data_IF_750917251033
#
_entry.id   IF_750917251033
#
_cell.length_a   1.000
_cell.length_b   1.000
_cell.length_c   1.000
_cell.angle_alpha   90.00
_cell.angle_beta   90.00
_cell.angle_gamma   90.00
#
_symmetry.space_group_name_H-M   'P 1'
#
loop_
_entity.id
_entity.type
_entity.pdbx_description
1 polymer ?
#
# COMPACT_ATOMS: atom_id res chain seq x y z
N UNK A 1 36.03 26.83 1.51
CA UNK A 1 35.86 25.40 0.78
C UNK A 1 34.57 24.75 1.92
N UNK A 2 33.65 25.40 0.99
CA UNK A 2 32.58 25.05 1.76
C UNK A 2 31.07 24.61 0.83
N UNK A 3 31.60 24.37 -0.77
CA UNK A 3 30.45 23.57 -1.58
C UNK A 3 30.45 22.30 -1.47
N UNK A 4 31.12 21.29 -0.67
CA UNK A 4 30.60 19.73 -1.11
C UNK A 4 29.90 19.49 0.44
N UNK A 5 29.61 19.84 0.95
CA UNK A 5 28.21 19.54 2.31
C UNK A 5 26.71 19.46 1.24
N UNK A 6 26.42 20.31 0.53
CA UNK A 6 25.06 20.40 0.21
C UNK A 6 24.82 19.02 -0.71
N UNK A 7 25.26 17.97 -1.17
CA UNK A 7 25.05 17.02 -2.20
C UNK A 7 25.64 15.61 -1.44
N UNK A 8 25.40 15.70 -0.34
CA UNK A 8 25.62 14.42 0.75
C UNK A 8 24.25 14.32 1.24
N UNK A 9 23.87 15.48 1.74
CA UNK A 9 22.33 14.76 2.44
C UNK A 9 21.21 14.45 1.25
N UNK A 10 21.42 14.51 0.05
CA UNK A 10 20.33 14.36 -1.03
C UNK A 10 20.61 12.58 -1.13
N UNK A 11 22.17 12.08 -0.98
CA UNK A 11 22.35 10.61 -1.23
C UNK A 11 21.82 10.10 -0.24
N UNK A 12 22.22 10.67 1.04
CA UNK A 12 21.36 9.83 2.49
C UNK A 12 20.12 9.88 2.66
N UNK A 13 19.72 10.64 2.01
CA UNK A 13 17.58 10.85 1.66
C UNK A 13 17.60 9.15 1.14
N UNK A 14 18.41 9.56 -0.46
CA UNK A 14 18.14 8.02 -1.47
C UNK A 14 18.51 6.59 -0.59
N UNK A 15 19.63 6.64 0.08
CA UNK A 15 19.87 5.03 0.83
C UNK A 15 18.84 5.26 1.87
N UNK A 16 18.45 5.72 2.48
CA UNK A 16 17.38 6.16 3.40
C UNK A 16 15.80 5.15 2.82
N UNK A 17 15.65 6.00 1.82
CA UNK A 17 14.31 5.46 0.57
C UNK A 17 14.83 3.87 0.16
N UNK A 18 15.66 3.57 0.14
CA UNK A 18 16.30 2.34 -0.52
C UNK A 18 16.19 1.65 0.57
N UNK A 19 16.72 2.16 1.81
CA UNK A 19 16.49 0.84 3.26
C UNK A 19 15.40 0.77 3.11
N UNK A 20 14.42 1.79 3.58
CA UNK A 20 12.66 1.44 3.79
C UNK A 20 12.54 0.83 2.78
N UNK A 21 12.64 0.87 1.27
CA UNK A 21 12.04 -0.12 0.47
C UNK A 21 12.38 -1.43 0.97
N UNK A 22 13.81 -2.01 1.32
CA UNK A 22 14.43 -3.09 1.56
C UNK A 22 14.10 -3.51 2.63
N UNK A 23 14.13 -2.64 3.92
CA UNK A 23 13.51 -3.66 5.01
C UNK A 23 11.36 -3.62 4.74
N UNK A 24 10.70 -2.78 3.99
CA UNK A 24 9.77 -2.88 3.52
C UNK A 24 9.38 -4.61 2.82
N UNK A 25 10.56 -4.51 2.25
CA UNK A 25 10.19 -5.75 1.46
C UNK A 25 10.79 -6.99 2.59
N UNK A 26 11.55 -7.06 3.04
CA UNK A 26 11.67 -7.84 4.39
C UNK A 26 10.42 -8.04 5.05
N UNK A 27 9.69 -6.93 5.54
CA UNK A 27 8.39 -7.43 6.60
C UNK A 27 7.54 -8.50 5.62
N UNK A 28 7.10 -8.30 4.30
CA UNK A 28 6.66 -9.14 3.49
C UNK A 28 7.37 -10.51 3.49
N UNK A 29 8.58 -10.64 3.31
CA UNK A 29 8.49 -12.35 3.64
C UNK A 29 9.15 -12.53 5.09
N UNK A 30 8.91 -12.11 5.65
CA UNK A 30 8.98 -12.61 7.10
C UNK A 30 8.08 -13.36 7.90
N UNK A 31 6.72 -13.86 7.49
CA UNK A 31 5.78 -14.26 8.30
C UNK A 31 6.25 -15.82 7.88
N UNK A 32 6.62 -16.34 9.03
CA UNK A 32 6.94 -17.19 9.51
C UNK A 32 5.93 -18.37 9.35
N UNK A 33 6.87 -19.54 9.28
CA UNK A 33 6.04 -20.74 9.21
C UNK A 33 5.28 -20.99 10.42
N UNK A 34 3.83 -21.55 10.34
CA UNK A 34 3.22 -22.57 11.86
C UNK A 34 2.19 -23.03 11.10
N UNK A 35 2.50 -24.36 11.49
CA UNK A 35 2.02 -25.65 11.55
C UNK A 35 -0.35 -25.61 10.99
N UNK A 36 -0.26 -26.30 10.21
CA UNK A 36 -2.09 -26.56 10.17
C UNK A 36 -2.11 -28.17 9.80
N UNK A 37 -1.49 -29.35 10.89
CA UNK A 37 -1.28 -30.68 9.76
C UNK A 37 -2.83 -31.37 9.70
N UNK A 38 -3.56 -31.73 8.39
CA UNK A 38 -4.38 -32.46 8.05
C UNK A 38 -3.85 -33.68 7.19
N UNK A 39 -3.87 -34.62 8.00
CA UNK A 39 -3.44 -35.98 7.69
C UNK A 39 -4.74 -36.05 6.10
N UNK A 40 -4.54 -36.58 5.15
CA UNK A 40 -5.18 -37.57 4.58
C UNK A 40 -4.20 -38.36 3.06
N UNK A 41 -3.97 -39.72 3.56
CA UNK A 41 -3.23 -39.97 2.25
C UNK A 41 -3.99 -40.16 1.09
N UNK A 42 -2.60 -39.49 -0.02
CA UNK A 42 -2.58 -38.88 -1.00
C UNK A 42 -1.85 -37.58 -1.22
N UNK A 43 -1.17 -37.17 -1.62
CA UNK A 43 0.18 -36.50 -1.95
C UNK A 43 -1.13 -35.08 -2.31
N UNK A 44 -1.06 -34.33 -0.33
CA UNK A 44 -2.05 -33.01 -0.69
C UNK A 44 -0.90 -31.91 -1.00
N UNK A 45 -0.93 -31.35 -1.87
CA UNK A 45 -0.15 -29.99 -2.23
C UNK A 45 -1.37 -29.16 -1.19
N UNK A 46 -0.33 -28.64 -0.59
CA UNK A 46 -0.85 -27.55 0.40
C UNK A 46 -0.93 -26.30 -0.47
N UNK A 47 -2.11 -25.99 -0.42
CA UNK A 47 -2.82 -24.85 -1.59
C UNK A 47 -2.00 -23.70 -0.29
N UNK A 48 -0.92 -22.63 -1.48
CA UNK A 48 -0.10 -21.72 -0.45
C UNK A 48 -0.62 -20.71 -0.34
N UNK A 49 -2.01 -20.76 -0.91
CA UNK A 49 -2.86 -19.38 -0.58
C UNK A 49 -4.29 -19.52 0.24
N UNK A 50 -4.27 -20.89 0.45
CA UNK A 50 -4.99 -21.62 1.96
C UNK A 50 -6.71 -20.53 1.67
N UNK A 51 -6.94 -20.16 0.32
CA UNK A 51 -8.15 -19.93 -0.56
C UNK A 51 -9.54 -21.40 -0.72
N UNK A 52 -10.05 -21.19 -0.19
CA UNK A 52 -11.21 -22.43 -0.71
C UNK A 52 -11.74 -21.99 -1.77
N UNK A 53 -12.16 -19.96 -2.34
CA UNK A 53 -13.18 -19.77 -3.37
C UNK A 53 -12.09 -18.35 -3.57
N UNK A 54 -12.65 -18.54 -4.76
CA UNK A 54 -12.17 -17.27 -5.92
C UNK A 54 -12.38 -15.73 -4.67
N UNK A 55 -13.68 -16.18 -4.07
CA UNK A 55 -13.81 -14.93 -2.81
C UNK A 55 -12.55 -14.54 -1.84
N UNK A 56 -12.29 -16.25 -1.23
CA UNK A 56 -11.05 -15.34 -0.44
C UNK A 56 -10.10 -14.71 -0.90
N UNK A 57 -9.77 -15.33 -2.01
CA UNK A 57 -8.23 -14.81 -2.77
C UNK A 57 -8.70 -13.05 -3.34
N UNK A 58 -9.76 -12.83 -3.16
CA UNK A 58 -10.13 -11.80 -3.11
C UNK A 58 -10.59 -10.45 -2.21
N UNK A 59 -10.71 -11.05 -1.25
CA UNK A 59 -10.87 -10.79 0.39
C UNK A 59 -9.07 -10.51 0.76
N UNK A 60 -8.07 -11.43 1.12
CA UNK A 60 -6.70 -11.22 0.76
C UNK A 60 -6.13 -10.34 0.18
N UNK A 61 -6.37 -10.10 -0.97
CA UNK A 61 -5.93 -9.06 -2.06
C UNK A 61 -6.44 -7.41 -1.69
N UNK A 62 -7.71 -7.66 -1.26
CA UNK A 62 -8.31 -5.93 -0.95
C UNK A 62 -8.07 -5.64 0.62
N UNK A 63 -7.61 -6.88 1.22
CA UNK A 63 -7.18 -6.66 2.87
C UNK A 63 -5.36 -6.19 2.68
N UNK A 64 -4.65 -6.69 2.02
CA UNK A 64 -3.80 -6.32 1.61
C UNK A 64 -3.30 -5.09 1.03
N UNK A 65 -4.54 -4.72 -0.07
CA UNK A 65 -4.25 -3.06 -0.15
C UNK A 65 -4.91 -2.45 0.79
N UNK A 66 -5.69 -2.20 1.28
CA UNK A 66 -5.41 -1.27 2.67
C UNK A 66 -4.79 -1.73 3.54
N UNK A 67 -3.99 -2.23 3.85
CA UNK A 67 -3.00 -2.50 4.74
C UNK A 67 -2.11 -1.35 4.30
N UNK A 68 -1.17 -1.59 3.09
CA UNK A 68 -0.12 -0.89 2.00
C UNK A 68 -1.02 0.54 1.60
N UNK A 69 -2.48 0.44 1.55
CA UNK A 69 -2.76 1.85 0.93
C UNK A 69 -3.03 2.98 1.83
N UNK A 70 -3.53 2.74 3.27
CA UNK A 70 -3.58 3.68 4.16
C UNK A 70 -2.06 4.40 4.55
N UNK A 71 -0.75 3.75 5.08
CA UNK A 71 0.06 4.49 4.69
C UNK A 71 0.84 5.71 3.43
N UNK A 72 0.27 4.68 2.09
CA UNK A 72 0.72 5.45 0.84
C UNK A 72 -0.45 6.67 0.78
N UNK A 73 -1.32 6.59 1.31
CA UNK A 73 -2.95 7.73 1.25
C UNK A 73 -2.36 8.96 2.20
N UNK A 74 -1.48 8.83 3.33
CA UNK A 74 -1.03 9.51 4.36
C UNK A 74 0.20 10.30 3.93
N UNK A 75 0.96 9.43 2.77
CA UNK A 75 2.33 10.24 2.38
C UNK A 75 1.74 11.55 1.42
N UNK A 76 0.39 11.06 0.59
CA UNK A 76 0.45 11.60 -0.63
C UNK A 76 -0.35 13.00 0.08
N UNK A 77 -1.23 12.65 0.68
CA UNK A 77 -2.06 13.87 1.60
C UNK A 77 -1.00 15.25 2.28
N UNK A 78 0.27 14.24 3.00
CA UNK A 78 1.12 15.56 3.18
C UNK A 78 1.73 16.03 1.59
N UNK A 79 2.59 15.21 0.92
CA UNK A 79 3.39 15.71 0.05
C UNK A 79 1.88 16.94 -0.47
N UNK A 80 0.71 16.71 -1.06
CA UNK A 80 0.08 18.01 -1.35
C UNK A 80 -0.70 18.82 -0.46
N UNK A 81 -0.63 18.79 0.96
CA UNK A 81 -0.87 19.75 2.05
C UNK A 81 0.66 20.38 2.06
N UNK A 82 1.58 20.10 1.80
CA UNK A 82 2.78 20.76 2.08
C UNK A 82 3.19 21.35 0.29
N UNK A 83 2.44 21.09 -0.72
CA UNK A 83 2.87 21.90 -1.70
C UNK A 83 1.60 23.37 -1.46
N UNK A 84 0.59 22.69 -1.09
CA UNK A 84 -0.56 24.06 -0.55
C UNK A 84 0.36 25.05 0.02
N UNK A 85 0.91 24.90 1.94
CA UNK A 85 1.12 25.27 2.38
C UNK A 85 2.31 26.58 2.12
N UNK A 86 3.64 26.02 1.16
CA UNK A 86 4.57 26.46 0.28
C UNK A 86 4.27 27.41 -1.13
N UNK A 87 2.70 27.36 -1.30
CA UNK A 87 2.42 28.24 -2.11
C UNK A 87 2.78 29.81 -2.56
N UNK A 88 3.21 29.95 -1.64
CA UNK A 88 3.41 31.47 -0.98
C UNK A 88 1.97 32.29 -2.19
N UNK A 89 0.83 32.22 -1.99
CA UNK A 89 0.13 32.87 -3.01
C UNK A 89 0.36 32.37 -4.79
N UNK A 90 0.91 31.45 -5.11
CA UNK A 90 0.84 31.11 -6.38
C UNK A 90 -0.58 30.22 -6.67
N UNK A 91 -1.42 30.78 -6.82
CA UNK A 91 -2.67 29.67 -7.26
C UNK A 91 -2.40 28.31 -7.66
N UNK A 92 -1.47 28.58 -8.77
CA UNK A 92 -1.24 26.84 -9.83
C UNK A 92 -0.72 26.21 -8.32
N UNK A 93 -0.19 26.27 -7.67
CA UNK A 93 0.52 25.08 -6.76
C UNK A 93 -0.53 24.98 -5.55
N UNK A 94 -1.73 25.48 -5.45
CA UNK A 94 -2.72 25.60 -4.57
C UNK A 94 -3.41 24.86 -4.80
N UNK A 95 -3.81 24.76 -6.62
CA UNK A 95 -5.08 23.80 -7.28
C UNK A 95 -4.03 23.05 -7.49
N UNK A 96 -2.88 22.84 -7.84
CA UNK A 96 -1.90 21.34 -8.04
C UNK A 96 -2.31 20.40 -6.58
N UNK A 97 -1.90 20.79 -5.62
CA UNK A 97 -1.95 20.35 -4.26
C UNK A 97 -3.37 20.12 -3.85
N UNK A 98 -4.47 20.41 -3.90
CA UNK A 98 -6.11 20.36 -3.96
C UNK A 98 -5.59 19.30 -4.75
N UNK A 99 -5.78 18.96 -5.72
CA UNK A 99 -5.88 18.02 -6.97
C UNK A 99 -5.48 16.78 -6.37
N UNK A 100 -3.86 16.44 -5.83
CA UNK A 100 -2.77 15.49 -5.38
C UNK A 100 -3.72 15.01 -4.32
N UNK A 101 -4.34 15.83 -3.51
CA UNK A 101 -5.41 15.22 -2.10
C UNK A 101 -6.42 14.87 -2.46
N UNK A 102 -6.76 15.04 -3.33
CA UNK A 102 -8.83 14.64 -3.74
C UNK A 102 -8.32 13.19 -4.76
N UNK A 103 -7.42 13.18 -5.80
CA UNK A 103 -7.02 11.73 -6.08
C UNK A 103 -6.50 10.88 -5.17
N UNK A 104 -6.26 10.95 -4.58
CA UNK A 104 -5.72 10.33 -3.29
C UNK A 104 -6.99 10.08 -2.09
N UNK A 105 -7.21 10.59 -2.11
CA UNK A 105 -8.78 10.54 -1.27
C UNK A 105 -9.74 9.55 -2.65
N UNK A 106 -9.48 10.01 -3.83
CA UNK A 106 -10.89 9.19 -4.20
C UNK A 106 -10.29 7.24 -4.79
N UNK A 107 -8.75 7.52 -5.03
CA UNK A 107 -8.08 6.22 -5.30
C UNK A 107 -8.25 4.99 -3.72
N UNK A 108 -8.21 6.22 -2.64
CA UNK A 108 -8.62 5.22 -1.29
C UNK A 108 -10.35 4.51 -1.06
N UNK A 109 -10.90 5.76 -1.55
CA UNK A 109 -12.57 5.29 -1.77
C UNK A 109 -12.80 4.37 -2.69
N UNK A 110 -11.76 3.90 -3.85
CA UNK A 110 -12.52 2.95 -4.33
C UNK A 110 -11.69 1.65 -4.28
N UNK A 111 -10.98 1.86 -2.94
CA UNK A 111 -10.25 0.31 -2.33
C UNK A 111 -11.28 -0.25 -1.21
N UNK A 112 -11.54 0.97 -0.77
CA UNK A 112 -12.74 0.95 0.11
C UNK A 112 -14.00 -0.02 -0.21
N UNK A 113 -14.74 0.37 -1.47
CA UNK A 113 -15.81 -0.13 -2.21
C UNK A 113 -15.14 -1.46 -2.83
N UNK A 114 -14.22 -1.70 -3.22
CA UNK A 114 -13.71 -3.45 -3.29
C UNK A 114 -14.63 -4.20 -2.29
N UNK A 115 -14.53 -4.34 -1.02
CA UNK A 115 -15.47 -4.94 -0.24
C UNK A 115 -16.99 -5.17 -0.71
N UNK A 116 -17.54 -4.00 -0.95
CA UNK A 116 -18.96 -4.06 -1.42
C UNK A 116 -18.98 -5.84 -3.09
N UNK A 117 -17.86 -5.24 -3.65
CA UNK A 117 -18.14 -5.93 -4.68
C UNK A 117 -17.90 -7.54 -4.59
N UNK A 118 -16.64 -7.77 -3.25
CA UNK A 118 -16.39 -9.42 -2.61
C UNK A 118 -17.87 -9.88 -2.22
N UNK A 119 -18.88 -8.65 -1.46
CA UNK A 119 -20.04 -9.10 -1.03
C UNK A 119 -21.09 -9.58 -1.89
N UNK A 120 -20.66 -8.82 -3.07
CA UNK A 120 -22.08 -9.09 -4.29
C UNK A 120 -21.95 -10.40 -5.07
N UNK A 121 -20.47 -10.85 -5.14
CA UNK A 121 -19.70 -11.85 -5.63
C UNK A 121 -20.06 -13.28 -4.79
N UNK A 122 -20.13 -13.38 -3.57
CA UNK A 122 -20.43 -13.91 -2.61
C UNK A 122 -21.87 -14.59 -2.41
N UNK A 123 -22.64 -13.65 -2.58
CA UNK A 123 -23.71 -13.84 -2.41
C UNK A 123 -24.33 -14.17 -3.51
N UNK A 124 -23.80 -14.24 -5.07
CA UNK A 124 -24.07 -14.77 -6.15
C UNK A 124 -23.56 -16.32 -6.83
N UNK A 125 -22.80 -16.96 -5.79
CA UNK A 125 -22.09 -18.30 -5.71
C UNK A 125 -22.66 -19.00 -4.94
N UNK A 126 -22.99 -18.41 -3.49
CA UNK A 126 -23.89 -19.09 -2.58
C UNK A 126 -25.26 -19.56 -3.69
#
# INVERSE_FOLDING_TARGET
MKFKQKNLNNKKTLYLFSIVLFLGLSLITGVALSAGVGQTTGVTIPNPLGAKDITDVLKKIVDYLIKIGAPILAIMILVGGFQILTAGGNLEKVITGRHTILYSVIGYAIILSAWGIIAIIKTILE
#
